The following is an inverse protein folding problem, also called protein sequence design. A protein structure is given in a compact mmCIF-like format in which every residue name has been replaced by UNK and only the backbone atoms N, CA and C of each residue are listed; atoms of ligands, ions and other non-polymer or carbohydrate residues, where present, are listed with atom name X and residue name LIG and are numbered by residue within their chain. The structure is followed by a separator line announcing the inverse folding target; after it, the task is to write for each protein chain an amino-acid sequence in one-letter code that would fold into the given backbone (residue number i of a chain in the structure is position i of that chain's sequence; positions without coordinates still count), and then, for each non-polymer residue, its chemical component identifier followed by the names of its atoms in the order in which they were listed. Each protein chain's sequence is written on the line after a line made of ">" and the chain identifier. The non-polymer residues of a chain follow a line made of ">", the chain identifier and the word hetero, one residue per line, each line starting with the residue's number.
data_IF_700505043215
#
_entry.id   IF_700505043215
#
_cell.length_a   1.000
_cell.length_b   1.000
_cell.length_c   1.000
_cell.angle_alpha   90.00
_cell.angle_beta   90.00
_cell.angle_gamma   90.00
#
_symmetry.space_group_name_H-M   'P 1'
#
loop_
_entity.id
_entity.type
_entity.pdbx_description
1 polymer ?
#
# COMPACT_ATOMS: atom_id res chain seq x y z
N UNK A 1 14.55 11.66 -12.14
CA UNK A 1 15.18 12.13 -12.73
C UNK A 1 16.53 12.79 -12.83
N UNK A 2 17.30 12.53 -13.43
CA UNK A 2 18.81 12.87 -13.01
C UNK A 2 18.88 14.72 -13.40
N UNK A 3 20.08 15.03 -12.74
CA UNK A 3 19.80 16.80 -13.03
C UNK A 3 20.47 16.63 -15.11
N UNK A 4 21.44 15.88 -15.31
CA UNK A 4 21.93 15.68 -16.84
C UNK A 4 20.81 15.62 -17.57
N UNK A 5 19.87 14.51 -17.34
CA UNK A 5 18.31 14.88 -18.23
C UNK A 5 17.34 15.68 -18.40
N UNK A 6 17.73 16.48 -17.01
CA UNK A 6 16.57 17.13 -16.71
C UNK A 6 17.46 19.18 -17.22
N UNK A 7 17.98 18.93 -17.68
CA UNK A 7 19.05 20.10 -18.27
C UNK A 7 18.65 19.78 -19.61
N UNK A 8 19.11 18.77 -20.01
CA UNK A 8 18.74 18.38 -21.97
C UNK A 8 17.33 18.56 -22.33
N UNK A 9 15.97 18.34 -21.33
CA UNK A 9 14.70 18.71 -21.75
C UNK A 9 14.61 20.30 -21.20
N UNK A 10 15.16 21.12 -20.64
CA UNK A 10 15.00 22.13 -20.91
C UNK A 10 14.96 23.42 -22.09
N UNK A 11 16.16 22.65 -22.50
CA UNK A 11 16.01 23.46 -23.61
C UNK A 11 14.98 22.88 -24.83
N UNK A 12 14.34 22.11 -24.88
CA UNK A 12 13.28 21.45 -25.64
C UNK A 12 11.65 22.06 -25.08
N UNK A 13 11.98 22.81 -23.99
CA UNK A 13 10.63 22.98 -22.99
C UNK A 13 10.54 24.54 -23.30
N UNK A 14 11.82 25.40 -23.93
CA UNK A 14 11.82 26.68 -23.96
C UNK A 14 11.67 26.96 -25.47
N UNK A 15 12.21 26.26 -26.59
CA UNK A 15 11.74 25.93 -27.52
C UNK A 15 11.99 24.68 -28.04
N UNK A 16 9.86 24.39 -28.31
CA UNK A 16 9.69 23.02 -28.54
C UNK A 16 9.45 23.03 -30.43
N UNK A 17 10.04 21.83 -31.20
CA UNK A 17 10.11 21.56 -32.00
C UNK A 17 9.00 21.48 -32.94
N UNK A 18 8.43 22.69 -33.39
CA UNK A 18 7.02 23.09 -34.07
C UNK A 18 5.84 22.68 -33.11
N UNK A 19 4.61 22.51 -33.54
CA UNK A 19 3.75 22.10 -32.64
C UNK A 19 3.67 21.00 -31.69
N UNK A 20 4.17 20.52 -30.52
CA UNK A 20 4.46 19.86 -29.49
C UNK A 20 3.63 19.97 -28.02
N UNK A 21 3.19 19.52 -27.57
CA UNK A 21 3.12 19.74 -25.93
C UNK A 21 3.61 18.14 -24.91
N UNK A 22 4.30 18.96 -24.34
CA UNK A 22 4.93 17.84 -23.05
C UNK A 22 3.70 18.25 -21.79
N UNK A 23 4.01 16.85 -21.66
CA UNK A 23 2.93 16.11 -20.28
C UNK A 23 3.56 15.68 -18.95
N UNK A 24 3.91 16.52 -18.06
CA UNK A 24 5.03 16.07 -17.26
C UNK A 24 4.53 15.72 -15.88
N UNK A 25 4.15 13.96 -15.22
CA UNK A 25 4.05 13.55 -14.19
C UNK A 25 4.63 13.44 -13.63
N UNK A 26 4.46 13.82 -12.10
CA UNK A 26 5.10 13.44 -10.90
C UNK A 26 4.32 13.71 -9.58
N UNK A 27 4.66 12.40 -8.49
CA UNK A 27 4.16 12.26 -7.38
C UNK A 27 4.52 13.18 -6.52
N UNK A 28 6.02 14.63 -6.56
CA UNK A 28 6.67 14.87 -5.64
C UNK A 28 6.92 15.86 -6.49
N UNK A 29 6.27 17.14 -6.63
CA UNK A 29 5.86 18.17 -7.68
C UNK A 29 7.38 19.25 -7.27
N UNK A 30 7.25 18.93 -5.97
CA UNK A 30 8.13 20.21 -4.66
C UNK A 30 9.89 19.51 -4.80
N UNK A 31 10.12 17.98 -6.20
CA UNK A 31 11.40 17.37 -6.11
C UNK A 31 12.01 17.81 -7.64
N UNK A 32 10.84 18.47 -8.14
CA UNK A 32 11.03 19.24 -10.28
C UNK A 32 12.13 20.14 -10.15
N UNK A 33 12.94 20.37 -10.68
CA UNK A 33 14.05 21.63 -10.84
C UNK A 33 12.72 23.00 -10.83
N UNK A 34 13.14 23.57 -10.35
CA UNK A 34 12.17 24.99 -10.32
C UNK A 34 12.38 25.80 -11.78
N UNK A 35 13.66 25.12 -12.51
CA UNK A 35 13.68 25.59 -13.88
C UNK A 35 12.64 24.72 -14.87
N UNK A 36 12.49 23.57 -14.53
CA UNK A 36 11.05 23.08 -15.15
C UNK A 36 9.78 23.51 -14.57
N UNK A 37 9.26 24.03 -13.47
CA UNK A 37 7.87 24.05 -13.10
C UNK A 37 7.82 25.58 -13.91
N UNK A 38 8.94 26.30 -13.66
CA UNK A 38 8.72 27.69 -14.23
C UNK A 38 8.09 27.66 -15.38
N UNK A 39 8.37 26.89 -16.26
CA UNK A 39 8.07 26.54 -18.01
C UNK A 39 6.85 25.65 -17.94
N UNK A 40 6.22 25.07 -16.97
CA UNK A 40 5.15 24.28 -17.01
C UNK A 40 3.99 24.62 -16.35
N UNK A 41 2.85 24.82 -16.99
CA UNK A 41 1.29 24.88 -16.62
C UNK A 41 1.59 23.57 -15.61
N UNK A 42 1.19 24.00 -14.62
CA UNK A 42 0.95 23.24 -12.77
C UNK A 42 -0.44 22.73 -12.97
N UNK A 43 -1.09 21.43 -12.80
CA UNK A 43 -1.96 21.07 -12.65
C UNK A 43 -1.92 20.10 -11.40
N UNK A 44 -2.77 20.35 -10.49
CA UNK A 44 -2.54 19.21 -9.39
C UNK A 44 -4.09 18.13 -9.46
N UNK A 45 -3.84 16.68 -9.96
CA UNK A 45 -4.68 15.99 -9.59
C UNK A 45 -5.26 16.09 -8.38
N UNK A 46 -6.66 15.88 -8.17
CA UNK A 46 -7.02 15.98 -6.74
C UNK A 46 -7.54 14.21 -6.84
N UNK A 47 -7.56 13.09 -5.81
CA UNK A 47 -8.11 12.55 -5.80
C UNK A 47 -10.39 12.23 -6.17
N UNK A 48 -10.68 11.55 -6.86
CA UNK A 48 -12.00 11.68 -7.12
C UNK A 48 -13.01 11.47 -5.45
N UNK A 49 -14.01 11.66 -5.43
CA UNK A 49 -14.82 11.40 -4.58
C UNK A 49 -14.86 9.85 -4.30
N UNK A 50 -15.27 9.24 -2.97
CA UNK A 50 -15.49 8.13 -2.87
C UNK A 50 -16.10 7.23 -3.39
N UNK A 51 -17.57 8.00 -3.28
CA UNK A 51 -18.62 7.68 -4.53
C UNK A 51 -18.38 7.72 -5.98
N UNK A 52 -17.36 8.50 -7.01
CA UNK A 52 -17.07 8.90 -8.48
C UNK A 52 -16.50 7.67 -8.03
N UNK A 53 -15.57 6.96 -7.38
CA UNK A 53 -14.52 5.53 -7.33
C UNK A 53 -15.19 4.52 -7.16
N UNK A 54 -16.58 4.14 -6.51
CA UNK A 54 -16.79 3.39 -6.25
C UNK A 54 -18.16 3.04 -7.19
N UNK A 55 -18.56 3.78 -8.04
CA UNK A 55 -19.57 3.75 -9.14
C UNK A 55 -18.62 3.34 -10.60
N UNK A 56 -17.33 3.91 -10.55
CA UNK A 56 -16.09 3.26 -11.50
C UNK A 56 -15.98 2.02 -11.07
N UNK A 57 -15.50 1.58 -9.97
CA UNK A 57 -15.69 -0.43 -10.04
C UNK A 57 -16.70 -0.65 -10.35
N UNK A 58 -17.70 -0.48 -10.23
CA UNK A 58 -18.60 -0.92 -10.59
C UNK A 58 -19.21 -1.24 -11.67
N UNK A 59 -19.07 0.07 -12.44
CA UNK A 59 -19.33 -0.44 -14.21
C UNK A 59 -18.32 -1.28 -14.85
N UNK A 60 -17.02 -1.36 -13.80
CA UNK A 60 -16.21 -2.70 -14.23
C UNK A 60 -15.80 -4.07 -14.07
N UNK A 61 -17.68 -3.96 -13.55
CA UNK A 61 -18.28 -5.20 -13.43
C UNK A 61 -17.91 -5.83 -11.83
N UNK A 62 -17.49 -5.08 -10.72
CA UNK A 62 -17.63 -5.35 -8.98
C UNK A 62 -19.10 -5.13 -8.88
N UNK A 63 -19.42 -6.45 -7.90
CA UNK A 63 -20.61 -5.80 -6.95
C UNK A 63 -20.03 -4.73 -6.32
N UNK A 64 -21.12 -4.13 -5.60
CA UNK A 64 -21.26 -2.69 -4.59
C UNK A 64 -20.00 -3.20 -3.46
N UNK A 65 -20.21 -4.53 -2.73
CA UNK A 65 -19.61 -4.60 -1.44
C UNK A 65 -18.36 -5.14 -1.77
N UNK A 66 -17.88 -6.30 -2.71
CA UNK A 66 -16.66 -5.88 -3.43
C UNK A 66 -15.82 -4.98 -3.52
N UNK A 67 -16.38 -4.13 -4.76
CA UNK A 67 -15.65 -2.58 -4.88
C UNK A 67 -15.80 -2.00 -3.65
N UNK A 68 -16.64 -1.43 -2.70
CA UNK A 68 -16.08 -1.54 -1.41
C UNK A 68 -14.77 -1.81 -0.60
N UNK A 69 -14.76 -3.74 -0.29
CA UNK A 69 -13.56 -3.78 0.20
C UNK A 69 -12.29 -3.52 -0.36
N UNK A 70 -12.64 -3.70 -2.11
CA UNK A 70 -11.36 -3.78 -2.77
C UNK A 70 -10.44 -2.19 -2.62
N UNK A 71 -11.56 -1.38 -2.59
CA UNK A 71 -11.29 0.14 -2.70
C UNK A 71 -10.56 0.60 -1.31
N UNK A 72 -10.80 -0.07 -0.38
CA UNK A 72 -10.26 -0.04 1.11
C UNK A 72 -8.70 -1.08 1.10
N UNK A 73 -9.05 -2.03 0.66
CA UNK A 73 -7.51 -2.68 0.68
C UNK A 73 -6.68 -2.24 0.13
N UNK A 74 -7.00 -2.02 -0.91
CA UNK A 74 -6.38 -0.43 -1.84
C UNK A 74 -5.96 0.76 -1.65
N UNK A 75 -6.40 0.82 -0.49
CA UNK A 75 -5.97 2.50 0.05
C UNK A 75 -6.86 3.68 -0.77
N UNK A 76 -7.51 3.26 -1.22
CA UNK A 76 -8.67 4.45 -2.09
C UNK A 76 -8.42 4.78 -3.73
N UNK A 77 -7.31 3.53 -3.67
CA UNK A 77 -6.46 3.48 -5.68
C UNK A 77 -7.46 2.44 -6.33
N UNK A 78 -8.35 2.81 -7.04
CA UNK A 78 -9.04 2.54 -7.33
C UNK A 78 -8.43 1.33 -8.98
N UNK A 79 -7.71 1.95 -9.42
CA UNK A 79 -6.81 1.00 -9.82
C UNK A 79 -6.52 -0.26 -9.21
N UNK A 80 -6.01 -0.16 -8.47
CA UNK A 80 -5.15 -0.91 -7.50
C UNK A 80 -6.51 -1.85 -7.16
N UNK A 81 -7.26 -1.43 -6.64
CA UNK A 81 -8.76 -1.95 -6.34
C UNK A 81 -9.50 -2.94 -7.55
N UNK A 82 -9.50 -2.40 -8.76
CA UNK A 82 -9.21 -3.88 -9.82
C UNK A 82 -8.70 -4.10 -9.71
N UNK A 83 -7.20 -4.40 -10.01
CA UNK A 83 -5.98 -5.23 -10.10
C UNK A 83 -6.21 -6.41 -8.89
N UNK A 84 -6.78 -6.02 -7.59
CA UNK A 84 -6.94 -6.84 -6.83
C UNK A 84 -8.02 -7.62 -6.99
N UNK A 85 -8.99 -7.11 -7.37
CA UNK A 85 -10.14 -8.02 -7.85
C UNK A 85 -10.03 -9.13 -8.54
N UNK A 86 -9.15 -8.46 -9.94
CA UNK A 86 -8.73 -9.77 -11.02
C UNK A 86 -8.09 -10.49 -10.69
N UNK A 87 -7.37 -10.34 -9.83
CA UNK A 87 -6.15 -11.26 -8.93
C UNK A 87 -6.67 -12.80 -8.39
N UNK A 88 -8.36 -12.90 -8.57
CA UNK A 88 -9.33 -13.94 -8.33
C UNK A 88 -9.38 -14.13 -6.06
N UNK A 89 -8.71 -12.67 -5.88
CA UNK A 89 -9.39 -13.10 -4.16
C UNK A 89 -10.14 -12.75 -3.73
N UNK A 90 -10.83 -13.24 -2.62
CA UNK A 90 -12.00 -12.54 -2.71
C UNK A 90 -12.38 -11.37 -1.47
N UNK A 91 -13.12 -10.62 -1.22
CA UNK A 91 -13.35 -9.70 -0.08
C UNK A 91 -12.79 -10.34 1.42
N UNK A 92 -13.85 -11.61 1.40
CA UNK A 92 -13.63 -12.16 2.76
C UNK A 92 -11.94 -12.72 3.40
N UNK A 93 -11.32 -13.19 2.38
CA UNK A 93 -10.38 -13.41 2.57
C UNK A 93 -9.19 -12.16 2.91
N UNK A 94 -9.42 -11.22 2.36
CA UNK A 94 -8.72 -9.61 2.95
C UNK A 94 -9.47 -9.78 4.31
N UNK A 95 -10.73 -9.99 4.52
CA UNK A 95 -10.68 -8.95 5.97
C UNK A 95 -10.49 -9.81 7.01
N UNK A 96 -11.03 -11.62 6.58
CA UNK A 96 -10.00 -12.38 7.81
C UNK A 96 -8.74 -12.31 7.81
N UNK A 97 -7.78 -12.03 6.97
CA UNK A 97 -6.24 -11.81 7.21
C UNK A 97 -5.70 -11.36 8.66
N UNK A 98 -6.01 -10.36 9.12
CA UNK A 98 -5.48 -9.72 10.19
C UNK A 98 -6.18 -11.06 11.20
N UNK A 99 -6.88 -11.53 11.52
CA UNK A 99 -7.06 -12.54 12.70
C UNK A 99 -6.44 -14.19 11.92
N UNK A 100 -6.26 -13.86 11.00
CA UNK A 100 -5.84 -15.48 10.38
C UNK A 100 -4.38 -15.54 10.98
N UNK A 101 -3.49 -13.98 10.51
CA UNK A 101 -2.02 -13.75 10.35
C UNK A 101 -1.97 -13.85 12.45
N UNK A 102 -2.91 -13.26 13.28
CA UNK A 102 -2.71 -13.30 13.87
C UNK A 102 -2.47 -14.80 15.34
N UNK A 103 -3.34 -15.97 14.47
CA UNK A 103 -3.32 -16.70 14.61
C UNK A 103 -2.37 -18.00 14.66
N UNK A 104 -1.69 -17.20 13.33
CA UNK A 104 -0.51 -17.83 12.69
C UNK A 104 -0.46 -18.93 11.60
N UNK A 105 -1.67 -18.30 11.17
CA UNK A 105 -2.54 -19.42 9.97
C UNK A 105 -1.65 -18.96 8.81
N UNK A 106 -0.80 -19.82 8.31
CA UNK A 106 0.03 -19.58 6.86
C UNK A 106 -0.45 -19.86 5.90
N UNK A 107 -1.84 -20.66 5.86
CA UNK A 107 -2.92 -21.12 4.43
C UNK A 107 -3.37 -19.80 4.13
N UNK A 108 -3.56 -18.60 4.99
CA UNK A 108 -4.24 -17.67 4.40
C UNK A 108 -3.40 -16.62 3.46
N UNK A 109 -2.31 -16.70 3.54
CA UNK A 109 -1.17 -16.41 2.29
C UNK A 109 -0.65 -17.54 1.40
N UNK A 110 -1.20 -18.64 1.45
CA UNK A 110 -0.59 -19.90 0.26
C UNK A 110 -0.58 -18.99 -0.70
N UNK A 111 -1.26 -18.77 -1.38
CA UNK A 111 -1.37 -18.51 -2.87
C UNK A 111 -0.61 -17.02 -3.35
N UNK A 112 0.15 -16.50 -2.12
CA UNK A 112 0.75 -15.15 -2.13
C UNK A 112 2.22 -15.01 -2.43
N UNK A 113 2.62 -14.20 -3.42
CA UNK A 113 4.39 -14.27 -3.42
C UNK A 113 5.03 -13.24 -2.18
N UNK A 114 5.95 -13.79 -1.64
CA UNK A 114 6.27 -13.06 -0.92
C UNK A 114 6.08 -11.70 -0.65
N UNK A 115 6.30 -10.53 -1.75
CA UNK A 115 5.82 -9.14 -1.96
C UNK A 115 4.72 -8.94 -1.57
N UNK A 116 3.94 -9.80 -2.30
CA UNK A 116 2.60 -9.64 -1.87
C UNK A 116 1.97 -9.61 -0.38
N UNK A 117 2.52 -10.84 0.57
CA UNK A 117 2.51 -10.94 1.64
C UNK A 117 2.88 -10.00 2.52
N UNK A 118 4.21 -9.37 2.72
CA UNK A 118 4.69 -8.10 2.87
C UNK A 118 4.37 -7.12 2.71
N UNK A 119 3.56 -6.58 1.64
CA UNK A 119 2.77 -5.68 1.28
C UNK A 119 1.57 -5.54 1.94
N UNK A 120 0.79 -6.72 2.32
CA UNK A 120 -0.52 -6.62 2.78
C UNK A 120 -0.35 -6.77 4.55
N UNK A 121 1.08 -7.43 4.98
CA UNK A 121 1.66 -7.50 6.62
C UNK A 121 1.66 -5.68 6.51
N UNK A 122 2.39 -4.96 5.92
CA UNK A 122 2.87 -3.89 5.88
C UNK A 122 1.56 -2.83 5.93
N UNK A 123 0.57 -2.96 5.41
CA UNK A 123 -1.05 -2.68 5.53
C UNK A 123 -1.37 -2.86 6.68
N UNK A 124 -1.62 -4.32 7.14
CA UNK A 124 -1.75 -4.26 8.84
C UNK A 124 -1.43 -3.90 9.58
N UNK A 125 -0.05 -3.64 9.72
CA UNK A 125 1.09 -2.69 11.09
C UNK A 125 0.30 -1.47 10.83
N UNK A 126 0.43 -0.79 9.53
CA UNK A 126 -0.39 0.45 9.14
C UNK A 126 -1.35 1.07 10.57
N UNK A 127 -2.26 -0.05 9.80
CA UNK A 127 -3.91 -0.09 10.65
C UNK A 127 -3.80 -0.11 11.98
N UNK A 128 -3.25 -1.32 12.57
CA UNK A 128 -2.87 -1.38 13.86
C UNK A 128 -1.98 -0.29 14.89
N UNK A 129 -0.99 0.46 14.51
CA UNK A 129 -0.29 1.63 14.42
C UNK A 129 -1.57 2.73 14.33
N UNK A 130 -2.20 2.95 13.57
CA UNK A 130 -3.29 3.93 13.31
C UNK A 130 -4.22 3.46 14.59
N UNK A 131 -4.80 2.77 14.65
CA UNK A 131 -5.80 2.14 16.00
C UNK A 131 -5.31 2.78 17.13
N UNK A 132 -3.86 2.60 17.31
CA UNK A 132 -2.98 2.79 18.95
C UNK A 132 -2.68 3.65 18.96
N UNK A 133 -2.81 4.92 18.34
CA UNK A 133 -2.93 5.96 18.44
C UNK A 133 -4.24 7.00 18.47
N UNK A 134 -5.39 5.95 18.04
CA UNK A 134 -6.63 6.79 18.42
C UNK A 134 -7.26 6.91 16.77
N UNK A 135 -6.42 6.54 15.80
CA UNK A 135 -7.11 6.96 13.99
C UNK A 135 -7.69 6.16 13.71
N UNK A 136 -8.47 6.62 12.81
CA UNK A 136 -9.18 5.38 12.25
C UNK A 136 -7.95 4.23 11.07
N UNK A 137 -8.24 3.09 10.78
CA UNK A 137 -7.85 2.47 9.93
C UNK A 137 -7.88 2.52 8.45
N UNK A 138 -7.02 2.49 7.19
CA UNK A 138 -7.44 2.81 6.14
C UNK A 138 -7.75 1.08 5.29
N UNK A 139 -7.07 0.32 5.35
CA UNK A 139 -7.29 -0.64 4.68
C UNK A 139 -7.89 -1.96 5.29
N UNK A 140 -8.27 -2.03 6.34
CA UNK A 140 -9.17 -3.14 6.73
C UNK A 140 -10.11 -2.52 7.56
N UNK A 141 -11.13 -3.34 7.78
CA UNK A 141 -12.39 -2.54 8.96
C UNK A 141 -11.95 -2.85 10.38
N UNK A 142 -12.21 -1.92 11.16
CA UNK A 142 -11.85 -1.94 12.23
C UNK A 142 -12.40 -3.06 13.55
N UNK A 143 -13.73 -3.64 12.86
CA UNK A 143 -14.09 -4.67 13.10
C UNK A 143 -13.31 -5.99 12.85
N UNK A 144 -12.32 -5.90 12.21
CA UNK A 144 -11.56 -7.18 11.78
C UNK A 144 -9.87 -7.04 11.71
N UNK A 145 -10.00 -5.62 12.71
CA UNK A 145 -8.60 -6.57 13.16
C UNK A 145 -8.26 -6.08 14.84
N UNK A 146 -7.53 -7.49 14.99
CA UNK A 146 -7.13 -7.53 16.57
C UNK A 146 -6.74 -6.34 17.20
N UNK A 147 -6.44 -6.55 18.68
CA UNK A 147 -6.44 -5.64 19.37
C UNK A 147 -5.27 -4.96 18.95
N UNK A 148 -4.48 -3.94 18.98
CA UNK A 148 -3.20 -3.68 18.54
C UNK A 148 -2.19 -3.76 20.03
N UNK A 149 -0.92 -4.27 19.28
CA UNK A 149 -0.31 -4.59 20.80
C UNK A 149 0.87 -3.02 20.89
N UNK A 150 1.67 -3.14 21.83
CA UNK A 150 2.56 -1.97 22.42
C UNK A 150 3.00 -1.56 20.78
N UNK A 151 3.22 -0.12 21.06
CA UNK A 151 3.54 0.94 20.15
C UNK A 151 4.65 0.70 19.43
N UNK A 152 5.79 0.17 20.68
CA UNK A 152 7.13 -0.20 20.59
C UNK A 152 7.12 -1.57 19.55
N UNK A 153 6.45 -2.59 19.67
CA UNK A 153 6.31 -3.11 19.09
C UNK A 153 6.03 -3.67 17.33
N UNK A 154 4.81 -2.61 17.52
CA UNK A 154 4.41 -1.93 16.25
C UNK A 154 5.67 -1.71 15.23
N UNK A 155 6.54 -0.49 16.25
CA UNK A 155 7.40 0.30 14.83
C UNK A 155 8.70 -0.50 15.07
N UNK A 156 8.85 -1.30 15.75
CA UNK A 156 9.98 -2.75 15.84
C UNK A 156 9.51 -3.45 14.05
N UNK A 157 8.57 -3.63 13.80
CA UNK A 157 7.25 -4.62 13.46
C UNK A 157 7.77 -3.91 11.81
N UNK A 158 7.45 -2.95 11.78
CA UNK A 158 7.69 -1.95 10.55
C UNK A 158 8.70 -2.09 9.92
N UNK A 159 9.88 -1.79 10.62
CA UNK A 159 11.06 -1.71 10.53
C UNK A 159 11.50 -2.85 10.12
N UNK A 160 11.32 -4.25 10.24
CA UNK A 160 11.30 -5.70 9.95
C UNK A 160 10.89 -5.44 8.50
N UNK A 161 9.66 -5.21 8.40
CA UNK A 161 8.41 -5.45 6.74
C UNK A 161 9.49 -4.79 5.97
N UNK A 162 9.83 -3.23 6.20
CA UNK A 162 10.53 -2.43 5.04
C UNK A 162 11.63 -2.86 4.84
N UNK A 163 12.78 -3.67 6.03
CA UNK A 163 13.82 -3.98 5.66
C UNK A 163 13.76 -5.76 4.38
N UNK A 164 12.71 -6.34 4.92
CA UNK A 164 12.23 -7.54 3.81
C UNK A 164 11.76 -7.32 2.52
N UNK A 165 10.94 -6.27 2.49
CA UNK A 165 10.40 -5.79 1.29
C UNK A 165 11.64 -5.51 -0.05
N UNK A 166 12.98 -4.89 0.78
CA UNK A 166 14.22 -4.62 -0.11
C UNK A 166 14.11 -5.98 -0.75
N UNK A 167 13.79 -6.81 -0.04
CA UNK A 167 14.78 -8.27 -1.00
C UNK A 167 13.89 -9.28 -0.83
N UNK A 168 12.63 -8.58 -1.28
CA UNK A 168 11.26 -9.93 -1.79
C UNK A 168 11.83 -10.01 -2.83
N UNK A 169 12.39 -9.58 -3.60
CA UNK A 169 12.90 -10.20 -5.22
C UNK A 169 13.46 -10.97 -5.42
N UNK A 170 14.68 -11.72 -4.10
CA UNK A 170 15.35 -12.55 -4.19
C UNK A 170 14.97 -13.80 -4.43
N UNK A 171 15.71 -14.98 -4.88
CA UNK A 171 15.22 -16.24 -5.29
C UNK A 171 15.27 -16.65 -3.77
N UNK A 172 14.78 -16.88 -2.75
CA UNK A 172 14.19 -17.92 -1.25
C UNK A 172 13.56 -18.28 -1.67
N UNK A 173 13.38 -19.74 -1.00
CA UNK A 173 11.75 -20.68 -0.92
C UNK A 173 10.93 -19.84 -0.22
N UNK A 174 10.19 -19.47 -1.41
CA UNK A 174 8.71 -18.91 -0.90
C UNK A 174 8.07 -18.94 0.18
N UNK A 175 7.52 -20.42 0.48
CA UNK A 175 7.14 -21.11 1.38
C UNK A 175 7.77 -21.05 3.01
N UNK A 176 8.76 -20.95 3.21
CA UNK A 176 9.71 -20.78 4.66
C UNK A 176 9.40 -19.16 4.91
N UNK A 177 9.92 -18.59 3.48
CA UNK A 177 9.91 -17.03 3.76
C UNK A 177 8.12 -16.33 4.52
N UNK A 178 6.54 -17.11 3.57
CA UNK A 178 5.90 -16.76 4.00
C UNK A 178 5.18 -17.18 5.30
N UNK A 179 6.13 -18.51 6.12
CA UNK A 179 6.22 -19.36 7.46
C UNK A 179 6.82 -18.37 7.90
N UNK A 180 7.61 -17.88 8.13
CA UNK A 180 8.63 -16.49 8.79
C UNK A 180 7.98 -15.45 9.31
N UNK A 181 7.11 -14.93 7.72
CA UNK A 181 6.80 -13.51 8.06
C UNK A 181 5.42 -13.46 8.81
N UNK A 182 4.50 -14.72 8.78
CA UNK A 182 3.51 -15.29 9.66
C UNK A 182 4.12 -15.33 10.83
N UNK A 183 5.31 -15.91 11.39
CA UNK A 183 5.43 -16.01 12.86
C UNK A 183 5.91 -14.54 13.35
N UNK A 184 6.89 -13.98 13.08
CA UNK A 184 7.37 -12.43 12.85
C UNK A 184 5.92 -12.07 13.67
N UNK A 185 4.55 -11.77 12.63
CA UNK A 185 3.52 -11.07 12.63
C UNK A 185 2.82 -11.83 13.93
N UNK A 186 2.43 -12.96 14.03
CA UNK A 186 2.07 -13.57 15.49
C UNK A 186 3.17 -12.96 16.81
N UNK A 187 3.79 -13.17 16.53
CA UNK A 187 4.91 -12.85 17.82
C UNK A 187 4.80 -11.44 18.04
N UNK A 188 4.79 -10.41 17.50
CA UNK A 188 4.64 -9.33 17.48
C UNK A 188 3.21 -8.47 17.86
N UNK A 189 2.00 -9.88 17.12
CA UNK A 189 0.58 -9.32 17.82
C UNK A 189 0.40 -9.92 19.22
N UNK A 190 1.22 -10.68 19.76
CA UNK A 190 0.79 -11.43 20.89
C UNK A 190 2.03 -10.63 22.10
N UNK A 191 2.87 -10.07 21.79
CA UNK A 191 3.16 -8.99 22.30
C UNK A 191 2.93 -8.37 23.48
N UNK A 192 3.29 -8.53 24.89
CA UNK A 192 2.48 -7.64 25.91
C UNK A 192 3.63 -6.46 26.27
N UNK A 193 2.79 -5.90 27.01
CA UNK A 193 3.57 -4.12 27.80
C UNK A 193 4.62 -4.93 28.50
N UNK A 194 5.95 -4.59 28.51
CA UNK A 194 6.24 -5.08 29.66
C UNK A 194 5.87 -4.33 31.23
N UNK A 195 5.38 -5.13 31.91
CA UNK A 195 4.25 -4.71 33.33
C UNK A 195 5.89 -3.61 34.20
N UNK A 196 5.97 -2.19 33.93
CA UNK A 196 6.64 -1.59 35.10
C UNK A 196 5.90 -2.29 36.40
N UNK A 197 6.73 -2.91 37.56
CA UNK A 197 7.27 -3.10 38.14
C UNK A 197 8.27 -2.09 39.04
#
# INVERSE_FOLDING_TARGET
>A
MNHVTANALLKTLEEPPGDVRFVLASEAAHQLLPTIRSRCLGHTMTWPAQADMLQWLQSQGLAADAATAFLRAAGGRPDDALAVARSGRSPQAWASLPQAVARGDVTALGDWTPAQAIEALQKLCHDLLAVAVGAAPRYFAAADLPKPPPLAALTRWSKALAKEARTADHPFNAGLMLEALVAQARNTLHSRQPTHS
#
